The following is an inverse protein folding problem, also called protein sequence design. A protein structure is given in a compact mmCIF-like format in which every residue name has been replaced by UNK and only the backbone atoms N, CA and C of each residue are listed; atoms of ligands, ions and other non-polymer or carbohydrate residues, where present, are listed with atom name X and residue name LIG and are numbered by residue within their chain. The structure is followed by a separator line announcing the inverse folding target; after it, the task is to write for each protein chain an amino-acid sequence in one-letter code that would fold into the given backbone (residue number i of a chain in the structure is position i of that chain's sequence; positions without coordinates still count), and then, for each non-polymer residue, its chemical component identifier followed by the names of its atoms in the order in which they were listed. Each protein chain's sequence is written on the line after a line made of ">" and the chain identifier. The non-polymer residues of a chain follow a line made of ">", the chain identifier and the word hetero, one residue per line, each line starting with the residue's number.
data_IF_674535714017
#
_entry.id   IF_674535714017
#
_cell.length_a   1.000
_cell.length_b   1.000
_cell.length_c   1.000
_cell.angle_alpha   90.00
_cell.angle_beta   90.00
_cell.angle_gamma   90.00
#
_symmetry.space_group_name_H-M   'P 1'
#
loop_
_entity.id
_entity.type
_entity.pdbx_description
1 polymer ?
#
# COMPACT_ATOMS: atom_id res chain seq x y z
N UNK A 1 28.43 8.87 -31.54
CA UNK A 1 29.61 9.22 -32.20
C UNK A 1 30.79 9.06 -30.81
N UNK A 2 31.85 8.32 -31.12
CA UNK A 2 32.79 7.96 -29.92
C UNK A 2 33.89 9.14 -30.33
N UNK A 3 34.84 9.57 -29.61
CA UNK A 3 36.13 10.17 -30.05
C UNK A 3 37.12 8.90 -30.61
N UNK A 4 37.93 9.64 -31.39
CA UNK A 4 39.02 8.87 -31.20
C UNK A 4 39.14 7.11 -31.27
N UNK A 5 39.17 6.89 -32.84
CA UNK A 5 39.30 5.24 -33.25
C UNK A 5 37.87 4.66 -33.51
N UNK A 6 37.02 5.41 -33.17
CA UNK A 6 35.45 4.36 -33.92
C UNK A 6 35.53 4.83 -35.41
N UNK A 7 35.49 3.78 -36.50
CA UNK A 7 35.68 4.49 -37.65
C UNK A 7 33.56 3.74 -37.65
N UNK A 8 33.19 3.99 -38.86
CA UNK A 8 32.10 3.07 -39.75
C UNK A 8 32.26 1.85 -39.75
N UNK A 9 33.10 1.47 -39.88
CA UNK A 9 33.17 0.07 -39.67
C UNK A 9 33.25 -0.82 -38.13
N UNK A 10 33.65 -0.09 -37.20
CA UNK A 10 33.50 -0.40 -35.64
C UNK A 10 31.84 -0.10 -35.21
N UNK A 11 31.20 1.03 -35.87
CA UNK A 11 29.85 1.31 -35.24
C UNK A 11 28.95 0.71 -36.63
N UNK A 12 29.60 -0.20 -37.67
CA UNK A 12 28.84 -1.38 -38.21
C UNK A 12 28.58 -2.37 -37.56
N UNK A 13 30.10 -3.14 -37.30
CA UNK A 13 30.46 -4.38 -36.80
C UNK A 13 29.53 -4.36 -35.30
N UNK A 14 29.76 -3.45 -34.46
CA UNK A 14 28.82 -2.88 -33.28
C UNK A 14 27.34 -3.22 -33.62
N UNK A 15 26.94 -2.43 -34.46
CA UNK A 15 25.15 -2.83 -35.04
C UNK A 15 24.90 -4.62 -35.50
N UNK A 16 25.57 -4.95 -35.94
CA UNK A 16 25.71 -6.09 -36.48
C UNK A 16 25.41 -7.52 -35.48
N UNK A 17 26.41 -7.04 -34.66
CA UNK A 17 26.39 -7.67 -33.30
C UNK A 17 25.62 -7.93 -32.04
N UNK A 18 25.20 -6.56 -32.49
CA UNK A 18 23.76 -6.28 -31.38
C UNK A 18 22.73 -7.16 -31.96
N UNK A 19 21.87 -6.93 -33.34
CA UNK A 19 21.01 -7.47 -33.88
C UNK A 19 21.23 -8.90 -33.93
N UNK A 20 22.75 -9.56 -34.13
CA UNK A 20 22.45 -11.04 -33.91
C UNK A 20 22.09 -11.29 -32.51
N UNK A 21 22.48 -10.88 -31.18
CA UNK A 21 22.31 -10.54 -29.87
C UNK A 21 20.85 -10.65 -29.73
N UNK A 22 20.27 -9.58 -30.49
CA UNK A 22 18.72 -9.90 -30.09
C UNK A 22 17.92 -10.63 -31.12
N UNK A 23 18.82 -10.71 -32.29
CA UNK A 23 17.93 -12.09 -32.72
C UNK A 23 17.83 -13.61 -31.86
N UNK A 24 18.73 -13.48 -31.50
CA UNK A 24 19.47 -14.67 -30.49
C UNK A 24 18.50 -14.80 -29.58
N UNK A 25 18.22 -13.89 -28.76
CA UNK A 25 16.89 -13.44 -27.81
C UNK A 25 15.68 -13.71 -27.93
N UNK A 26 15.38 -13.23 -29.77
CA UNK A 26 14.23 -13.68 -30.22
C UNK A 26 13.82 -15.30 -30.10
N UNK A 27 14.59 -15.73 -30.51
CA UNK A 27 14.44 -17.99 -30.72
C UNK A 27 14.79 -18.25 -29.09
N UNK A 28 15.53 -17.63 -27.70
CA UNK A 28 15.94 -18.42 -26.58
C UNK A 28 14.09 -18.47 -25.79
N UNK A 29 13.75 -19.19 -25.42
CA UNK A 29 12.15 -19.12 -24.58
C UNK A 29 12.76 -18.93 -23.43
N UNK A 30 12.40 -18.33 -22.72
CA UNK A 30 12.18 -17.71 -21.56
C UNK A 30 12.36 -18.71 -20.20
N UNK A 31 12.85 -19.61 -19.44
CA UNK A 31 12.75 -20.38 -18.57
C UNK A 31 11.33 -20.10 -17.88
N UNK A 32 10.26 -20.77 -19.00
CA UNK A 32 8.73 -20.64 -18.13
C UNK A 32 8.24 -21.61 -16.76
N UNK A 33 9.01 -21.18 -15.41
CA UNK A 33 8.39 -21.68 -14.34
C UNK A 33 7.05 -21.98 -14.20
N UNK A 34 6.72 -23.19 -14.61
CA UNK A 34 5.37 -23.94 -14.50
C UNK A 34 4.94 -23.84 -13.30
N UNK A 35 4.17 -22.70 -12.80
CA UNK A 35 3.15 -22.65 -11.96
C UNK A 35 2.34 -23.56 -12.14
N UNK A 36 2.45 -24.93 -11.33
CA UNK A 36 0.89 -25.69 -11.09
C UNK A 36 -0.49 -24.28 -10.38
N UNK A 37 -1.28 -24.48 -11.64
CA UNK A 37 -2.49 -23.62 -11.50
C UNK A 37 -3.45 -24.68 -10.09
N UNK A 38 -3.11 -24.58 -9.02
CA UNK A 38 -4.15 -24.83 -7.80
C UNK A 38 -5.51 -23.56 -7.80
N UNK A 39 -6.33 -24.18 -8.53
CA UNK A 39 -7.78 -23.46 -8.43
C UNK A 39 -7.83 -23.51 -6.41
N UNK A 40 -7.83 -22.14 -6.33
CA UNK A 40 -8.41 -21.76 -5.18
C UNK A 40 -9.36 -21.77 -4.55
N UNK A 41 -9.81 -22.76 -4.35
CA UNK A 41 -11.32 -22.43 -3.70
C UNK A 41 -11.44 -21.74 -2.68
N UNK A 42 -12.79 -21.01 -2.91
CA UNK A 42 -13.07 -19.74 -2.21
C UNK A 42 -13.99 -20.04 -0.49
N UNK A 43 -12.88 -20.17 0.03
CA UNK A 43 -12.85 -19.91 1.72
C UNK A 43 -12.59 -18.65 1.86
N UNK A 44 -13.13 -17.84 2.52
CA UNK A 44 -13.20 -16.53 3.61
C UNK A 44 -11.68 -17.19 4.46
N UNK A 45 -11.12 -15.55 4.36
CA UNK A 45 -9.53 -15.80 4.72
C UNK A 45 -9.65 -15.95 5.90
N UNK A 46 -9.55 -17.26 6.46
CA UNK A 46 -8.75 -17.81 7.45
C UNK A 46 -7.33 -18.71 6.86
N UNK A 47 -6.96 -17.70 6.46
CA UNK A 47 -4.99 -18.46 6.32
C UNK A 47 -4.45 -18.43 7.37
N UNK A 48 -3.78 -19.93 8.22
CA UNK A 48 -3.00 -19.99 8.69
C UNK A 48 -2.40 -19.73 9.72
N UNK A 49 -3.02 -18.53 10.45
CA UNK A 49 -2.51 -18.50 11.93
C UNK A 49 -3.06 -19.45 12.48
N UNK A 50 -2.56 -20.74 12.84
CA UNK A 50 -3.15 -21.58 13.57
C UNK A 50 -1.86 -22.57 14.37
N UNK A 51 -1.31 -22.06 15.96
CA UNK A 51 0.16 -22.91 15.97
C UNK A 51 0.27 -21.82 16.83
N UNK A 52 1.86 -21.83 17.21
CA UNK A 52 2.40 -21.05 18.16
C UNK A 52 2.40 -19.58 18.16
N UNK A 53 2.81 -19.17 16.95
CA UNK A 53 2.59 -17.89 16.32
C UNK A 53 1.25 -16.75 16.89
N UNK A 54 1.24 -16.06 17.11
CA UNK A 54 -0.01 -15.31 17.25
C UNK A 54 -0.48 -13.93 16.32
N UNK A 55 -1.61 -14.32 15.61
CA UNK A 55 -1.77 -12.80 14.31
C UNK A 55 -1.57 -11.52 15.11
N UNK A 56 -1.28 -10.44 14.19
CA UNK A 56 -1.12 -9.56 14.65
C UNK A 56 -2.74 -8.82 15.35
N UNK A 57 -2.69 -7.69 15.86
CA UNK A 57 -3.61 -6.75 16.51
C UNK A 57 -4.12 -6.60 15.65
N UNK A 58 -4.25 -6.51 14.38
CA UNK A 58 -5.08 -5.29 13.52
C UNK A 58 -5.79 -6.96 12.50
N UNK A 59 -4.83 -8.15 12.48
CA UNK A 59 -5.79 -9.19 11.71
C UNK A 59 -6.83 -9.65 12.68
N UNK A 60 -6.35 -9.92 14.04
CA UNK A 60 -7.35 -10.27 15.06
C UNK A 60 -8.40 -8.87 15.26
N UNK A 61 -8.41 -8.24 14.91
CA UNK A 61 -9.56 -6.95 14.93
C UNK A 61 -9.96 -7.42 13.77
N UNK A 62 -9.95 -7.16 12.70
CA UNK A 62 -10.35 -7.65 11.44
C UNK A 62 -11.18 -8.88 11.47
N UNK A 63 -10.56 -10.44 11.79
CA UNK A 63 -11.30 -11.58 11.80
C UNK A 63 -12.41 -11.08 12.79
N UNK A 64 -12.54 -10.23 13.75
CA UNK A 64 -13.46 -10.09 14.68
C UNK A 64 -14.49 -9.04 14.50
N UNK A 65 -14.80 -9.09 13.15
CA UNK A 65 -15.40 -7.73 12.39
C UNK A 65 -15.26 -6.46 13.41
N UNK A 66 -14.34 -5.94 13.88
CA UNK A 66 -14.49 -4.89 14.57
C UNK A 66 -13.30 -4.06 13.79
N UNK A 67 -14.16 -2.23 13.63
CA UNK A 67 -13.55 -1.47 12.59
C UNK A 67 -12.27 -1.33 12.92
N UNK A 68 -11.54 -0.74 12.21
CA UNK A 68 -9.78 -0.69 12.12
C UNK A 68 -9.54 0.59 11.60
N UNK A 69 -8.63 1.43 12.23
CA UNK A 69 -8.41 2.89 11.99
C UNK A 69 -6.95 3.02 11.95
N UNK A 70 -6.46 3.30 10.84
CA UNK A 70 -5.09 3.17 10.82
C UNK A 70 -4.63 4.94 10.38
N UNK A 71 -3.34 5.50 10.80
CA UNK A 71 -3.46 7.01 10.06
C UNK A 71 -1.73 6.59 9.57
N UNK A 72 -1.68 7.09 7.89
CA UNK A 72 -0.61 7.43 7.27
C UNK A 72 0.77 8.25 8.04
N UNK A 73 2.02 7.82 8.08
CA UNK A 73 2.97 8.22 8.55
C UNK A 73 4.14 8.43 7.43
N UNK A 74 4.03 9.62 6.82
CA UNK A 74 5.29 9.74 6.32
C UNK A 74 6.55 9.95 6.47
N UNK A 75 7.39 9.02 6.23
CA UNK A 75 8.78 9.34 6.50
C UNK A 75 9.57 10.22 6.23
N UNK A 76 10.49 10.55 7.67
CA UNK A 76 11.04 12.31 6.92
C UNK A 76 12.27 12.00 5.98
N UNK A 77 12.58 13.07 5.77
CA UNK A 77 13.50 13.07 5.25
C UNK A 77 15.13 13.56 5.58
N UNK A 78 14.85 13.91 6.80
CA UNK A 78 15.63 13.85 8.16
C UNK A 78 16.18 12.82 8.26
N UNK A 79 17.38 12.84 9.47
CA UNK A 79 17.76 12.00 9.96
C UNK A 79 16.85 11.49 11.30
N UNK A 80 16.23 12.35 11.79
CA UNK A 80 15.46 12.58 13.25
C UNK A 80 13.90 12.66 12.13
N UNK A 81 13.42 11.62 13.16
CA UNK A 81 11.83 11.37 12.89
C UNK A 81 10.87 11.78 14.23
N UNK A 82 11.48 12.25 15.06
CA UNK A 82 10.48 13.21 16.24
C UNK A 82 9.28 13.83 15.66
N UNK A 83 9.08 14.74 14.57
CA UNK A 83 7.72 14.76 14.10
C UNK A 83 6.55 13.50 13.69
N UNK A 84 7.14 12.15 13.25
CA UNK A 84 6.66 11.13 12.80
C UNK A 84 5.90 10.74 14.05
N UNK A 85 6.54 10.10 15.26
CA UNK A 85 6.75 9.88 16.21
C UNK A 85 5.88 10.17 17.27
N UNK A 86 5.82 11.76 17.34
CA UNK A 86 4.87 12.84 18.04
C UNK A 86 3.07 12.32 17.17
N UNK A 87 2.92 12.41 15.83
CA UNK A 87 1.99 11.96 15.08
C UNK A 87 1.41 10.61 15.11
N UNK A 88 2.23 9.80 15.33
CA UNK A 88 1.95 8.21 15.92
C UNK A 88 1.25 8.31 17.17
N UNK A 89 2.07 9.12 18.40
CA UNK A 89 1.12 9.43 19.67
C UNK A 89 0.02 9.83 19.85
N UNK A 90 -0.15 11.01 18.71
CA UNK A 90 -1.73 12.02 19.08
C UNK A 90 -2.49 10.72 17.92
N UNK A 91 -2.01 10.01 16.98
CA UNK A 91 -2.82 9.20 16.30
C UNK A 91 -3.28 7.66 17.18
N UNK A 92 -2.21 7.30 18.15
CA UNK A 92 -3.14 6.46 18.96
C UNK A 92 -3.55 7.24 20.08
N UNK A 93 -3.87 8.40 20.95
CA UNK A 93 -4.96 9.13 21.57
C UNK A 93 -5.90 9.41 21.40
N UNK A 94 -6.13 9.80 19.59
CA UNK A 94 -7.27 9.74 19.07
C UNK A 94 -7.76 8.47 18.89
N UNK A 95 -7.36 7.15 19.43
CA UNK A 95 -8.08 6.21 19.02
C UNK A 95 -7.76 5.29 17.74
N UNK A 96 -6.72 5.58 16.98
CA UNK A 96 -6.01 5.00 15.61
C UNK A 96 -5.31 3.01 16.28
N UNK A 97 -5.84 2.15 15.88
CA UNK A 97 -5.43 0.94 16.24
C UNK A 97 -3.99 0.79 15.55
N UNK A 98 -3.13 1.21 14.41
CA UNK A 98 -2.25 1.28 14.14
C UNK A 98 -1.92 2.65 13.23
N UNK A 99 -0.40 2.63 12.67
CA UNK A 99 0.05 3.64 11.82
C UNK A 99 0.58 3.22 10.49
N UNK A 100 -0.01 3.14 9.35
CA UNK A 100 0.80 2.79 8.07
C UNK A 100 2.05 4.21 7.76
N UNK A 101 3.26 3.59 7.36
CA UNK A 101 4.24 4.18 6.90
C UNK A 101 4.43 3.90 5.94
N UNK A 102 4.68 4.82 4.91
CA UNK A 102 4.73 4.71 2.87
C UNK A 102 6.22 4.57 3.02
N UNK A 103 6.66 3.66 1.91
CA UNK A 103 7.76 4.00 1.51
C UNK A 103 8.38 4.68 0.41
N UNK A 104 9.33 5.71 0.69
CA UNK A 104 9.86 6.83 -0.40
C UNK A 104 8.72 6.97 -1.59
N UNK A 105 7.40 7.66 -1.20
CA UNK A 105 6.60 8.11 -1.61
C UNK A 105 6.87 8.78 -2.70
N UNK A 106 6.27 8.81 -3.60
CA UNK A 106 6.77 9.32 -5.02
C UNK A 106 8.09 8.99 -5.79
N UNK A 107 8.79 8.04 -4.87
CA UNK A 107 9.96 7.57 -5.54
C UNK A 107 10.98 8.32 -5.04
N UNK A 108 10.57 9.03 -3.94
CA UNK A 108 11.91 10.06 -3.34
C UNK A 108 12.67 9.49 -2.20
N UNK A 109 13.77 10.15 -2.14
CA UNK A 109 14.94 9.47 -0.79
C UNK A 109 13.83 10.29 0.52
N UNK A 110 13.99 9.18 1.58
CA UNK A 110 13.34 8.83 2.79
C UNK A 110 14.15 8.50 3.82
N UNK A 111 14.09 8.44 5.28
CA UNK A 111 14.31 7.44 5.94
C UNK A 111 13.34 5.99 5.53
N UNK A 112 14.14 4.80 5.57
CA UNK A 112 13.79 3.78 5.83
C UNK A 112 12.89 3.42 6.40
N UNK A 113 11.02 3.13 5.47
CA UNK A 113 9.89 2.95 6.63
C UNK A 113 9.39 1.95 7.66
N UNK A 114 10.67 0.94 7.33
CA UNK A 114 10.91 -0.03 8.21
C UNK A 114 11.49 0.12 9.60
N UNK A 115 12.08 1.02 9.24
CA UNK A 115 13.17 1.62 10.42
C UNK A 115 12.45 3.14 11.20
N UNK A 116 12.05 3.47 10.35
CA UNK A 116 10.78 4.43 11.63
C UNK A 116 9.16 3.39 11.95
N UNK A 117 9.20 2.31 11.18
CA UNK A 117 8.26 1.41 11.90
C UNK A 117 8.91 1.22 13.35
N UNK A 118 10.30 0.32 13.62
CA UNK A 118 10.50 -0.25 14.43
C UNK A 118 10.52 1.24 15.73
N UNK A 119 10.95 2.49 15.34
CA UNK A 119 10.91 3.67 15.84
C UNK A 119 9.88 3.92 16.86
N UNK A 120 8.78 3.93 15.73
CA UNK A 120 7.39 4.15 16.50
C UNK A 120 6.86 3.18 17.40
N UNK A 121 7.20 1.89 16.76
CA UNK A 121 6.52 0.63 17.84
C UNK A 121 7.14 0.75 19.10
N UNK A 122 8.37 0.65 19.72
CA UNK A 122 9.65 1.25 20.85
C UNK A 122 8.81 2.23 21.37
N UNK A 123 8.49 3.18 20.82
CA UNK A 123 8.61 4.77 22.06
C UNK A 123 7.24 4.75 21.55
N UNK A 124 5.93 4.36 21.08
CA UNK A 124 4.91 4.33 21.35
C UNK A 124 3.90 3.62 21.58
N UNK A 125 4.62 2.40 20.92
CA UNK A 125 3.55 0.97 21.05
C UNK A 125 2.14 0.54 20.14
N UNK A 126 2.40 1.60 19.53
CA UNK A 126 1.27 1.64 18.17
C UNK A 126 1.63 0.36 17.36
N UNK A 127 0.84 -0.26 16.44
CA UNK A 127 1.18 -1.27 15.62
C UNK A 127 1.14 -0.94 14.21
N UNK A 128 2.37 -1.24 13.65
CA UNK A 128 2.79 -0.38 12.45
C UNK A 128 2.16 -1.15 11.21
N UNK A 129 2.19 -0.83 9.96
CA UNK A 129 1.58 -1.26 8.79
C UNK A 129 2.66 -0.65 7.65
N UNK A 130 3.86 -1.88 7.60
CA UNK A 130 4.93 -0.85 6.77
C UNK A 130 4.83 -1.20 4.93
N UNK A 131 4.45 -0.30 4.66
CA UNK A 131 4.62 -0.39 3.33
C UNK A 131 5.88 -0.45 2.51
N UNK A 132 5.78 -1.82 1.81
CA UNK A 132 6.80 -2.44 1.34
C UNK A 132 6.95 -2.71 -0.25
N UNK A 133 7.67 -1.51 -0.67
CA UNK A 133 8.22 -1.84 -2.26
C UNK A 133 8.93 -2.73 -2.77
N UNK A 134 8.96 -2.93 -4.39
CA UNK A 134 9.69 -4.11 -5.32
C UNK A 134 10.69 -3.48 -6.20
N UNK A 135 10.15 -1.96 -6.35
CA UNK A 135 10.83 -0.72 -7.14
C UNK A 135 12.53 -1.08 -7.09
N UNK A 136 12.66 -1.20 -5.35
CA UNK A 136 14.32 -0.45 -5.46
C UNK A 136 15.05 -1.78 -5.13
N UNK A 137 13.93 -2.88 -4.77
CA UNK A 137 15.01 -4.27 -3.69
C UNK A 137 15.04 -4.99 -4.84
N UNK A 138 16.04 -6.24 -4.68
CA UNK A 138 16.29 -7.39 -5.34
C UNK A 138 15.83 -8.74 -4.71
N UNK A 139 15.44 -9.62 -5.18
CA UNK A 139 14.75 -11.03 -4.79
C UNK A 139 15.25 -10.92 -3.31
N UNK A 140 16.58 -11.38 -3.49
CA UNK A 140 17.71 -11.42 -2.11
C UNK A 140 17.22 -10.56 -0.83
N UNK A 141 17.25 -9.21 -1.36
CA UNK A 141 17.26 -7.70 -0.54
C UNK A 141 15.66 -7.72 0.20
N UNK A 142 14.59 -8.21 -0.74
CA UNK A 142 12.88 -8.60 -0.62
C UNK A 142 13.26 -9.35 0.92
N UNK A 143 13.60 -10.44 0.44
CA UNK A 143 13.62 -11.62 1.26
C UNK A 143 14.36 -11.44 2.86
N UNK A 144 15.52 -10.81 2.80
CA UNK A 144 16.36 -10.32 3.97
C UNK A 144 16.16 -9.41 4.74
N UNK A 145 15.52 -8.12 3.89
CA UNK A 145 14.36 -7.36 4.46
C UNK A 145 13.01 -7.79 5.48
N UNK A 146 12.32 -8.51 4.85
CA UNK A 146 10.93 -9.43 5.37
C UNK A 146 11.73 -9.95 6.51
N UNK A 147 12.34 -10.97 6.36
CA UNK A 147 13.21 -11.40 7.65
C UNK A 147 13.95 -10.55 8.78
N UNK A 148 14.24 -9.42 8.26
CA UNK A 148 14.38 -8.63 9.68
C UNK A 148 13.30 -7.52 10.46
N UNK A 149 12.39 -7.40 9.09
CA UNK A 149 11.38 -7.10 9.61
C UNK A 149 9.96 -8.07 10.52
N UNK A 150 10.20 -8.85 10.59
CA UNK A 150 9.69 -10.17 10.97
C UNK A 150 10.67 -9.64 12.71
N UNK A 151 12.22 -10.08 12.66
CA UNK A 151 12.93 -10.24 13.27
C UNK A 151 12.79 -8.83 14.56
N UNK A 152 12.32 -7.84 13.73
CA UNK A 152 12.13 -6.51 15.01
C UNK A 152 10.54 -6.60 15.38
N UNK A 153 9.97 -7.62 15.03
CA UNK A 153 8.75 -7.25 15.41
C UNK A 153 7.52 -6.18 14.69
N UNK A 154 8.46 -6.00 12.86
CA UNK A 154 6.95 -5.60 12.16
C UNK A 154 6.76 -6.67 11.53
N UNK A 155 4.96 -7.33 11.78
CA UNK A 155 4.66 -8.22 10.79
C UNK A 155 3.56 -7.79 10.12
N UNK A 156 2.87 -6.41 9.88
CA UNK A 156 2.08 -5.68 9.13
C UNK A 156 2.81 -5.40 7.76
N UNK A 157 2.29 -5.88 6.30
CA UNK A 157 3.09 -5.27 5.28
C UNK A 157 1.97 -5.15 4.28
N UNK A 158 2.01 -3.91 3.86
CA UNK A 158 1.42 -3.67 2.66
C UNK A 158 2.45 -3.90 1.89
N UNK A 159 1.92 -5.16 0.81
CA UNK A 159 2.40 -5.00 -0.29
C UNK A 159 2.39 -4.68 -1.58
N UNK A 160 3.53 -3.66 -2.08
CA UNK A 160 3.15 -2.49 -3.14
C UNK A 160 4.31 -3.13 -4.85
N UNK A 161 4.32 -2.47 -5.42
CA UNK A 161 5.02 -2.46 -6.46
C UNK A 161 6.23 -1.11 -6.37
N UNK A 162 5.34 -0.09 -5.84
CA UNK A 162 6.27 1.03 -5.99
C UNK A 162 6.16 2.08 -7.23
N UNK A 163 6.20 3.25 -6.86
CA UNK A 163 6.53 4.21 -7.96
C UNK A 163 7.73 4.00 -8.71
N UNK A 164 7.74 4.26 -9.99
CA UNK A 164 8.73 4.13 -10.94
C UNK A 164 9.60 5.21 -10.59
N UNK A 165 11.24 4.89 -10.64
CA UNK A 165 12.14 5.80 -10.12
C UNK A 165 11.71 7.06 -10.97
N UNK A 166 11.49 6.91 -12.18
CA UNK A 166 10.99 8.32 -13.23
C UNK A 166 9.76 9.81 -12.40
N UNK A 167 9.32 9.31 -11.76
CA UNK A 167 8.47 9.94 -10.83
C UNK A 167 9.31 10.62 -9.92
N UNK A 168 10.39 10.08 -9.27
CA UNK A 168 11.32 10.79 -7.82
C UNK A 168 12.09 11.84 -8.13
N UNK A 169 12.49 12.23 -7.97
CA UNK A 169 14.09 13.15 -7.55
C UNK A 169 15.45 12.41 -8.61
N UNK A 170 15.94 11.34 -7.94
CA UNK A 170 16.95 10.51 -8.38
C UNK A 170 16.54 9.53 -9.90
N UNK A 171 16.54 10.18 -10.80
CA UNK A 171 15.54 9.45 -12.00
C UNK A 171 16.91 8.97 -12.97
N UNK A 172 17.85 8.54 -12.44
CA UNK A 172 19.13 7.83 -13.08
C UNK A 172 19.34 6.43 -11.53
N UNK A 173 18.18 6.29 -10.60
CA UNK A 173 18.25 5.31 -10.26
C UNK A 173 17.80 4.26 -10.85
N UNK A 174 18.55 2.74 -10.78
CA UNK A 174 18.16 1.53 -11.22
C UNK A 174 16.94 1.00 -11.11
N UNK A 175 15.85 0.95 -11.60
CA UNK A 175 14.30 0.13 -11.09
C UNK A 175 14.85 -1.49 -11.03
N UNK A 176 14.83 -2.44 -9.84
CA UNK A 176 15.06 -4.05 -9.80
C UNK A 176 13.93 -4.61 -10.43
N UNK A 177 12.90 -4.84 -9.33
CA UNK A 177 11.55 -5.43 -10.05
C UNK A 177 11.68 -6.60 -10.64
N UNK A 178 12.37 -7.15 -9.57
CA UNK A 178 12.45 -8.65 -9.97
C UNK A 178 11.33 -9.35 -9.38
N UNK A 179 10.39 -9.19 -8.51
CA UNK A 179 8.93 -9.33 -8.41
C UNK A 179 7.87 -7.78 -8.68
N UNK A 180 6.53 -8.39 -8.90
CA UNK A 180 5.38 -7.19 -8.19
C UNK A 180 4.99 -7.52 -7.00
N UNK A 181 4.11 -6.35 -6.93
CA UNK A 181 3.32 -6.77 -5.64
C UNK A 181 2.47 -8.05 -5.49
N UNK A 182 1.81 -8.71 -6.98
CA UNK A 182 1.60 -10.06 -6.42
C UNK A 182 2.43 -11.01 -6.42
N UNK A 183 3.89 -10.93 -7.23
CA UNK A 183 4.66 -11.65 -6.77
C UNK A 183 5.17 -12.04 -5.09
N UNK A 184 5.80 -10.60 -4.43
CA UNK A 184 5.46 -9.73 -3.30
C UNK A 184 4.96 -10.54 -2.00
N UNK A 185 3.22 -10.48 -2.65
CA UNK A 185 2.21 -11.36 -2.18
C UNK A 185 2.68 -12.61 -1.71
N UNK A 186 2.71 -13.37 -2.76
CA UNK A 186 3.13 -15.07 -2.87
C UNK A 186 4.64 -15.08 -2.29
N UNK A 187 5.73 -14.36 -1.84
CA UNK A 187 6.80 -14.44 -1.04
C UNK A 187 6.13 -14.73 0.14
N UNK A 188 5.50 -13.52 0.49
CA UNK A 188 5.15 -13.21 2.02
C UNK A 188 4.54 -14.36 2.47
N UNK A 189 3.69 -15.08 1.78
CA UNK A 189 2.91 -16.20 2.51
C UNK A 189 3.60 -17.27 2.37
N UNK A 190 4.91 -17.58 1.39
CA UNK A 190 5.79 -18.66 1.61
C UNK A 190 6.53 -18.89 2.56
N UNK A 191 6.85 -17.57 3.52
CA UNK A 191 7.52 -17.13 4.87
C UNK A 191 6.46 -17.26 5.67
N UNK A 192 4.80 -17.39 5.84
CA UNK A 192 3.72 -17.50 6.23
C UNK A 192 3.11 -19.23 6.43
N UNK A 193 3.94 -19.73 5.38
CA UNK A 193 4.42 -21.67 5.74
C UNK A 193 5.65 -21.81 5.62
N UNK A 194 6.18 -21.07 6.40
CA UNK A 194 7.89 -21.18 7.21
C UNK A 194 8.54 -21.77 6.36
N UNK A 195 8.18 -21.30 5.05
CA UNK A 195 9.63 -21.70 3.85
C UNK A 195 9.92 -20.35 3.26
N UNK A 196 11.14 -20.27 2.82
CA UNK A 196 11.66 -19.62 1.74
C UNK A 196 11.39 -19.36 -0.30
N UNK A 197 11.61 -18.43 -0.51
CA UNK A 197 11.67 -18.51 -1.96
C UNK A 197 11.93 -19.99 -2.72
N UNK A 198 12.89 -20.26 -1.99
CA UNK A 198 13.45 -21.55 -2.73
C UNK A 198 13.23 -22.90 -2.17
N UNK A 199 12.67 -22.79 -0.96
CA UNK A 199 11.71 -23.92 -0.51
C UNK A 199 12.29 -24.46 0.59
N UNK A 200 13.80 -23.57 1.06
CA UNK A 200 14.37 -24.13 2.70
C UNK A 200 13.83 -23.55 3.44
N UNK A 201 13.61 -24.45 4.81
CA UNK A 201 12.85 -24.63 6.17
C UNK A 201 13.82 -23.14 6.66
N UNK A 202 12.63 -22.33 6.98
CA UNK A 202 12.93 -21.56 8.06
C UNK A 202 12.62 -21.78 9.55
N UNK A 203 12.46 -22.51 9.68
CA UNK A 203 12.44 -23.13 11.14
C UNK A 203 11.03 -22.93 12.17
N UNK A 204 10.81 -22.07 11.41
CA UNK A 204 9.05 -21.51 11.95
C UNK A 204 8.74 -20.70 10.70
N UNK A 205 6.95 -20.24 10.96
CA UNK A 205 6.54 -19.75 10.35
C UNK A 205 6.51 -18.18 10.35
N UNK A 206 6.21 -17.43 9.81
CA UNK A 206 6.79 -15.95 9.96
C UNK A 206 5.45 -15.46 10.46
N UNK A 207 4.15 -15.52 10.23
CA UNK A 207 3.11 -15.03 10.75
C UNK A 207 2.53 -13.56 10.23
N UNK A 208 3.20 -12.86 9.40
CA UNK A 208 2.89 -11.80 8.92
C UNK A 208 1.19 -12.00 8.46
N UNK A 209 1.22 -10.99 8.47
CA UNK A 209 -0.26 -10.08 8.10
C UNK A 209 0.05 -9.03 6.89
N UNK A 210 -0.24 -9.96 5.38
CA UNK A 210 -0.17 -9.05 4.67
C UNK A 210 -1.22 -8.95 4.22
N UNK A 211 -1.16 -7.39 3.57
CA UNK A 211 -2.50 -5.97 3.48
C UNK A 211 -1.86 -6.02 1.52
N UNK A 212 -2.43 -5.73 0.96
CA UNK A 212 -2.39 -4.91 -0.57
C UNK A 212 -3.56 -4.11 -1.12
N UNK A 213 -2.80 -3.37 -2.28
CA UNK A 213 -3.56 -2.41 -2.59
C UNK A 213 -4.23 -2.43 -3.69
N UNK A 214 -5.26 -1.45 -3.74
CA UNK A 214 -6.31 -1.90 -4.82
C UNK A 214 -7.08 -0.41 -5.29
N UNK A 215 -7.34 -0.23 -6.40
CA UNK A 215 -7.43 1.97 -6.68
C UNK A 215 -8.83 1.54 -7.68
N UNK A 216 -9.64 1.59 -6.81
CA UNK A 216 -11.20 2.29 -7.45
C UNK A 216 -11.56 3.42 -8.32
N UNK A 217 -10.44 3.78 -8.51
CA UNK A 217 -10.02 5.57 -9.08
C UNK A 217 -9.69 5.10 -10.74
N UNK A 218 -8.92 3.92 -10.96
CA UNK A 218 -8.66 3.62 -12.35
C UNK A 218 -9.41 3.49 -13.54
N UNK A 219 -9.03 4.06 -14.15
CA UNK A 219 -9.44 4.21 -15.71
C UNK A 219 -10.14 2.72 -16.07
N UNK A 220 -9.38 1.57 -16.01
CA UNK A 220 -9.31 0.71 -16.40
C UNK A 220 -9.42 -0.24 -15.32
N UNK A 221 -11.13 -0.51 -14.71
CA UNK A 221 -11.22 -0.91 -13.32
C UNK A 221 -11.28 -2.62 -13.55
N UNK A 222 -11.62 -2.81 -14.97
CA UNK A 222 -11.47 -4.58 -14.95
C UNK A 222 -9.83 -4.88 -14.85
N UNK A 223 -8.90 -4.24 -15.34
CA UNK A 223 -7.69 -4.72 -15.38
C UNK A 223 -6.98 -4.86 -13.92
N UNK A 224 -7.59 -3.43 -12.97
CA UNK A 224 -7.35 -3.37 -11.65
C UNK A 224 -8.46 -4.64 -11.08
N UNK A 225 -9.04 -4.86 -10.77
CA UNK A 225 -10.07 -5.87 -10.43
C UNK A 225 -9.36 -7.36 -10.63
N UNK A 226 -8.83 -7.70 -11.85
CA UNK A 226 -8.11 -9.00 -12.14
C UNK A 226 -6.90 -9.15 -11.35
N UNK A 227 -5.67 -8.19 -11.01
CA UNK A 227 -5.19 -7.75 -10.73
C UNK A 227 -5.11 -8.09 -8.89
N UNK A 228 -6.19 -7.15 -8.65
CA UNK A 228 -6.75 -7.32 -7.24
C UNK A 228 -7.10 -9.07 -7.11
N UNK A 229 -7.56 -9.60 -7.50
CA UNK A 229 -7.92 -10.91 -7.42
C UNK A 229 -6.73 -11.66 -7.60
N UNK A 230 -5.48 -11.53 -8.37
CA UNK A 230 -4.30 -12.18 -8.34
C UNK A 230 -3.83 -11.83 -7.01
N UNK A 231 -3.56 -10.87 -6.21
CA UNK A 231 -3.33 -10.56 -5.11
C UNK A 231 -4.05 -11.39 -4.03
N UNK A 232 -5.25 -11.12 -3.72
CA UNK A 232 -5.91 -11.72 -2.91
C UNK A 232 -5.67 -12.93 -2.78
N UNK A 233 -6.11 -14.18 -4.21
CA UNK A 233 -5.51 -15.57 -4.04
C UNK A 233 -4.47 -15.89 -4.08
N UNK A 234 -3.33 -14.96 -4.11
CA UNK A 234 -1.85 -14.98 -3.31
C UNK A 234 -1.89 -15.08 -2.02
N UNK A 235 -2.85 -14.72 -1.15
CA UNK A 235 -2.62 -14.61 0.18
C UNK A 235 -2.63 -13.84 1.00
N UNK A 236 -3.18 -12.72 0.38
CA UNK A 236 -3.75 -11.30 1.01
C UNK A 236 -4.84 -11.48 1.93
N UNK A 237 -4.78 -10.70 3.40
CA UNK A 237 -5.45 -10.78 4.27
C UNK A 237 -6.58 -9.47 4.65
N UNK A 238 -5.98 -8.12 3.84
CA UNK A 238 -7.33 -7.32 3.71
C UNK A 238 -6.60 -6.20 2.76
N UNK A 239 -7.51 -5.22 2.11
CA UNK A 239 -6.91 -4.79 0.97
C UNK A 239 -7.21 -3.12 1.77
N UNK A 240 -6.22 -2.20 1.18
CA UNK A 240 -6.24 -0.28 0.90
C UNK A 240 -6.80 -0.19 -0.24
N UNK A 241 -7.31 0.68 -0.15
CA UNK A 241 -8.19 1.64 -1.45
C UNK A 241 -6.67 3.01 -1.81
N UNK A 242 -6.57 2.86 -2.72
CA UNK A 242 -6.26 4.73 -3.18
C UNK A 242 -7.31 6.13 -1.97
N UNK A 243 -7.29 6.74 -1.66
CA UNK A 243 -7.80 7.58 -1.34
C UNK A 243 -9.39 8.02 -2.11
N UNK A 244 -10.66 7.70 -2.02
CA UNK A 244 -11.73 8.02 -2.56
C UNK A 244 -12.31 9.40 -2.01
N UNK A 245 -13.50 10.22 -2.54
CA UNK A 245 -13.97 10.92 -2.37
C UNK A 245 -15.59 10.63 -2.81
N UNK A 246 -15.62 9.69 -3.38
CA UNK A 246 -17.10 8.96 -3.92
C UNK A 246 -17.23 8.06 -3.26
N UNK A 247 -18.11 7.60 -2.45
CA UNK A 247 -18.27 6.35 -1.92
C UNK A 247 -18.73 5.11 -3.20
N UNK A 248 -19.72 5.86 -4.18
CA UNK A 248 -20.14 5.09 -5.05
C UNK A 248 -18.48 4.04 -6.15
N UNK A 249 -17.46 4.65 -5.76
CA UNK A 249 -16.60 4.10 -6.80
C UNK A 249 -15.90 2.88 -6.04
N UNK A 250 -16.10 2.63 -4.73
CA UNK A 250 -16.12 1.57 -4.10
C UNK A 250 -17.11 0.50 -4.37
N UNK A 251 -18.04 1.17 -4.45
CA UNK A 251 -19.51 -0.14 -4.66
C UNK A 251 -19.38 -0.53 -6.16
N UNK A 252 -19.04 0.35 -6.87
CA UNK A 252 -19.00 0.00 -8.34
C UNK A 252 -17.59 -0.88 -8.49
N UNK A 253 -16.63 -1.01 -7.50
CA UNK A 253 -15.52 -2.24 -7.53
C UNK A 253 -16.00 -3.24 -6.89
N UNK A 254 -16.58 -3.11 -6.31
CA UNK A 254 -17.22 -4.84 -5.19
C UNK A 254 -18.21 -5.05 -6.07
N UNK A 255 -18.77 -4.29 -7.06
CA UNK A 255 -20.06 -4.74 -8.09
C UNK A 255 -19.03 -5.80 -9.09
N UNK A 256 -18.44 -5.07 -9.77
CA UNK A 256 -17.21 -5.32 -10.98
C UNK A 256 -16.49 -6.90 -10.73
N UNK A 257 -16.19 -6.78 -9.22
CA UNK A 257 -15.95 -7.95 -8.84
C UNK A 257 -15.96 -8.84 -8.92
N UNK A 258 -17.52 -8.87 -8.47
CA UNK A 258 -18.62 -9.56 -8.02
C UNK A 258 -19.03 -10.49 -9.18
N UNK A 259 -19.56 -9.69 -10.10
CA UNK A 259 -19.30 -10.16 -11.80
C UNK A 259 -18.25 -11.31 -11.80
N UNK A 260 -17.09 -11.19 -11.73
CA UNK A 260 -16.00 -11.51 -12.73
C UNK A 260 -15.26 -12.56 -11.80
N UNK A 261 -15.28 -12.55 -10.27
CA UNK A 261 -14.64 -13.29 -9.67
C UNK A 261 -15.20 -13.73 -8.30
N UNK A 262 -16.69 -13.70 -7.94
CA UNK A 262 -17.48 -13.94 -7.20
C UNK A 262 -17.55 -13.60 -5.73
N UNK A 263 -17.49 -14.05 -5.36
CA UNK A 263 -17.51 -12.72 -3.29
C UNK A 263 -16.62 -12.35 -3.27
N UNK A 264 -16.78 -11.27 -3.00
CA UNK A 264 -15.62 -10.19 -2.37
C UNK A 264 -14.80 -11.15 -1.30
N UNK A 265 -13.68 -11.10 -1.18
CA UNK A 265 -12.83 -12.40 -0.34
C UNK A 265 -12.21 -12.08 0.74
N UNK A 266 -12.02 -10.43 0.97
CA UNK A 266 -11.08 -9.84 2.04
C UNK A 266 -11.71 -8.95 2.84
N UNK A 267 -11.38 -7.87 4.02
CA UNK A 267 -11.80 -6.77 4.16
C UNK A 267 -11.27 -5.52 3.53
N UNK A 268 -11.65 -4.12 3.65
CA UNK A 268 -11.37 -2.95 3.13
C UNK A 268 -10.59 -2.20 4.33
N UNK A 269 -9.84 -1.18 4.32
CA UNK A 269 -9.68 -0.58 4.93
C UNK A 269 -9.68 0.84 3.75
N UNK A 270 -10.57 2.23 3.74
CA UNK A 270 -10.82 2.52 3.21
C UNK A 270 -9.77 4.16 3.22
N UNK A 271 -9.01 4.66 1.71
CA UNK A 271 -8.50 5.50 2.53
C UNK A 271 -9.71 7.19 2.58
N UNK A 272 -8.89 7.79 3.11
CA UNK A 272 -9.54 9.11 3.51
C UNK A 272 -8.19 10.16 3.51
N UNK A 273 -8.54 11.13 2.97
CA UNK A 273 -7.69 12.43 2.93
C UNK A 273 -8.23 13.41 2.94
N UNK A 274 -7.92 14.17 4.19
CA UNK A 274 -8.98 15.42 4.83
C UNK A 274 -8.51 17.08 3.85
N UNK A 275 -9.39 17.47 2.66
CA UNK A 275 -8.80 18.59 2.01
C UNK A 275 -8.19 19.79 3.14
N UNK A 276 -7.39 20.67 2.57
CA UNK A 276 -7.14 21.70 3.33
C UNK A 276 -7.43 22.84 2.71
N UNK A 277 -8.11 23.22 2.07
CA UNK A 277 -9.17 24.34 1.03
C UNK A 277 -8.71 24.34 -0.37
N UNK A 278 -9.44 24.94 -1.07
CA UNK A 278 -9.82 25.11 -2.35
C UNK A 278 -8.42 25.01 -2.95
N UNK A 279 -7.32 25.72 -3.04
CA UNK A 279 -5.98 25.57 -3.89
C UNK A 279 -5.98 23.75 -4.01
N UNK A 280 -5.45 23.39 -2.44
CA UNK A 280 -5.52 22.00 -2.48
C UNK A 280 -6.55 21.12 -3.19
N UNK A 281 -7.78 21.22 -3.06
CA UNK A 281 -8.48 20.15 -3.73
C UNK A 281 -8.75 20.40 -5.03
N UNK A 282 -8.22 21.90 -5.96
CA UNK A 282 -8.16 21.58 -7.18
C UNK A 282 -6.91 21.42 -7.91
N UNK A 283 -5.86 21.34 -6.97
CA UNK A 283 -4.60 20.24 -7.60
C UNK A 283 -4.76 18.89 -7.59
N UNK A 284 -5.63 18.41 -6.29
CA UNK A 284 -5.80 17.04 -6.15
C UNK A 284 -6.80 17.11 -7.67
N UNK A 285 -7.51 17.57 -7.69
CA UNK A 285 -8.60 17.51 -8.73
C UNK A 285 -8.08 16.97 -10.44
N UNK A 286 -7.16 18.09 -10.27
CA UNK A 286 -6.46 18.56 -11.60
C UNK A 286 -5.04 17.77 -11.92
N UNK A 287 -4.64 17.51 -11.02
CA UNK A 287 -3.00 17.60 -11.35
C UNK A 287 -2.60 15.75 -10.40
N UNK A 288 -3.61 15.26 -9.52
CA UNK A 288 -3.31 14.00 -9.25
C UNK A 288 -4.07 12.73 -9.93
N UNK A 289 -3.39 11.90 -10.23
CA UNK A 289 -3.96 10.91 -11.43
C UNK A 289 -4.69 10.04 -10.22
N UNK A 290 -6.10 9.58 -10.96
CA UNK A 290 -6.44 8.73 -9.88
C UNK A 290 -8.21 10.04 -9.04
N UNK A 291 -7.40 11.06 -8.70
CA UNK A 291 -8.30 11.59 -7.54
C UNK A 291 -9.28 12.86 -8.42
N UNK A 292 -10.78 12.52 -8.59
CA UNK A 292 -11.60 13.07 -8.83
C UNK A 292 -12.19 14.07 -7.99
N UNK A 293 -12.72 14.86 -7.79
CA UNK A 293 -13.61 16.04 -6.95
C UNK A 293 -14.62 16.19 -7.62
N UNK A 294 -16.07 15.87 -6.67
CA UNK A 294 -17.08 16.35 -7.55
C UNK A 294 -17.05 17.93 -7.42
N UNK A 295 -18.10 18.38 -8.67
CA UNK A 295 -18.46 19.82 -8.28
C UNK A 295 -18.72 20.46 -7.17
N UNK A 296 -19.66 20.23 -6.55
CA UNK A 296 -20.05 20.34 -5.05
C UNK A 296 -18.88 20.11 -3.87
N UNK A 297 -18.26 19.27 -4.06
CA UNK A 297 -16.78 19.23 -2.90
C UNK A 297 -15.66 20.52 -3.65
N UNK A 298 -15.60 20.87 -4.83
CA UNK A 298 -14.71 21.53 -5.18
C UNK A 298 -15.33 23.51 -4.79
N UNK A 299 -16.81 23.44 -4.56
CA UNK A 299 -17.81 24.73 -4.19
C UNK A 299 -17.66 25.22 -2.89
N UNK A 300 -18.01 24.03 -1.99
CA UNK A 300 -17.77 23.64 -0.63
C UNK A 300 -16.46 24.21 -0.28
N UNK A 301 -15.53 23.64 -0.93
CA UNK A 301 -13.79 24.16 -0.70
C UNK A 301 -13.59 25.95 -0.73
N UNK A 302 -14.55 26.10 -2.16
CA UNK A 302 -14.18 27.63 -2.50
C UNK A 302 -14.77 28.44 -1.48
N UNK A 303 -16.09 27.75 -1.09
CA UNK A 303 -16.79 29.25 -0.28
C UNK A 303 -16.25 29.10 0.96
N UNK A 304 -15.72 27.80 1.98
CA UNK A 304 -15.28 27.64 2.83
C UNK A 304 -13.96 28.93 3.14
N UNK A 305 -13.15 29.54 2.16
CA UNK A 305 -12.48 30.34 2.44
C UNK A 305 -11.48 29.71 3.54
N UNK A 306 -10.74 31.01 4.20
CA UNK A 306 -9.99 31.17 5.73
C UNK A 306 -10.42 29.77 6.28
N UNK A 307 -11.78 29.20 6.14
CA UNK A 307 -12.09 27.62 7.07
C UNK A 307 -11.71 27.04 6.19
N UNK A 308 -11.32 26.72 4.88
CA UNK A 308 -10.73 25.61 4.30
C UNK A 308 -10.63 23.96 5.10
N UNK A 309 -9.82 24.39 6.10
CA UNK A 309 -9.08 23.13 6.78
C UNK A 309 -10.74 22.06 7.28
N UNK A 310 -11.24 23.23 8.01
CA UNK A 310 -12.42 22.87 9.31
C UNK A 310 -13.87 22.19 8.10
N UNK A 311 -13.66 22.55 7.12
CA UNK A 311 -14.40 22.26 6.22
C UNK A 311 -14.12 21.06 5.51
N UNK A 312 -12.82 20.82 4.96
CA UNK A 312 -12.61 19.36 4.36
C UNK A 312 -12.00 18.45 5.83
N UNK A 313 -11.83 18.90 6.56
CA UNK A 313 -12.28 17.82 7.72
C UNK A 313 -14.06 17.55 8.25
N UNK A 314 -14.75 18.27 7.86
CA UNK A 314 -15.91 18.09 7.91
C UNK A 314 -16.61 16.83 6.94
N UNK A 315 -16.07 17.45 5.60
CA UNK A 315 -16.60 16.16 5.06
C UNK A 315 -15.77 15.14 4.38
N UNK A 316 -14.29 14.90 5.37
CA UNK A 316 -14.24 13.61 5.71
C UNK A 316 -14.78 12.95 6.64
N UNK A 317 -14.94 13.75 7.02
CA UNK A 317 -16.36 12.98 8.61
C UNK A 317 -17.35 12.58 7.93
N UNK A 318 -18.07 13.73 6.93
CA UNK A 318 -19.49 12.66 6.55
C UNK A 318 -19.42 11.70 5.47
N UNK A 319 -18.15 11.46 4.69
CA UNK A 319 -17.72 10.60 4.30
C UNK A 319 -17.15 9.18 4.79
N UNK A 320 -16.20 9.28 6.29
CA UNK A 320 -16.08 8.24 6.78
C UNK A 320 -17.34 7.73 7.77
N UNK A 321 -18.59 8.77 7.93
CA UNK A 321 -19.58 7.90 8.23
C UNK A 321 -20.43 7.15 7.05
N UNK A 322 -21.12 7.50 6.17
CA UNK A 322 -20.89 6.94 4.81
C UNK A 322 -20.66 5.54 4.13
N UNK A 323 -19.20 5.65 4.84
CA UNK A 323 -18.10 4.54 4.54
C UNK A 323 -17.95 3.19 5.14
N UNK A 324 -18.56 2.95 6.56
CA UNK A 324 -18.72 2.13 7.56
C UNK A 324 -20.11 1.89 7.44
N UNK A 325 -20.97 2.24 6.61
CA UNK A 325 -22.39 1.62 5.87
C UNK A 325 -21.97 0.53 4.59
N UNK A 326 -21.00 1.13 4.00
CA UNK A 326 -20.54 0.07 2.70
C UNK A 326 -20.34 -1.27 2.64
N UNK A 327 -20.05 -2.29 2.01
CA UNK A 327 -19.93 -3.58 2.09
C UNK A 327 -18.53 -3.46 2.14
N UNK A 328 -18.37 -4.64 2.88
CA UNK A 328 -16.77 -5.71 3.58
C UNK A 328 -15.97 -4.21 4.18
N UNK A 329 -16.42 -2.74 3.80
CA UNK A 329 -15.67 -2.03 4.63
C UNK A 329 -15.73 -2.05 6.50
N UNK A 330 -14.36 -2.60 7.01
CA UNK A 330 -13.87 -2.32 8.15
C UNK A 330 -12.87 -2.19 8.71
N UNK A 331 -12.46 -0.56 8.33
CA UNK A 331 -12.07 0.09 8.43
C UNK A 331 -11.53 1.49 7.46
N UNK A 332 -10.94 2.31 8.09
CA UNK A 332 -10.18 3.23 7.46
C UNK A 332 -8.92 3.77 7.22
N UNK A 333 -8.25 4.17 6.47
CA UNK A 333 -6.52 4.91 6.78
C UNK A 333 -7.06 6.87 6.52
N UNK A 334 -6.90 7.49 7.32
CA UNK A 334 -6.69 8.84 7.43
C UNK A 334 -5.04 8.96 6.38
N UNK A 335 -5.30 9.66 5.53
CA UNK A 335 -3.55 10.67 5.11
C UNK A 335 -3.68 11.90 5.36
N UNK A 336 -2.30 12.24 6.27
CA UNK A 336 -2.63 13.40 6.76
C UNK A 336 -1.89 14.37 5.66
N UNK A 337 -2.26 15.60 5.18
CA UNK A 337 -1.60 16.53 4.46
C UNK A 337 -0.48 16.96 5.06
N UNK A 338 0.37 17.42 4.51
CA UNK A 338 1.92 18.30 4.83
C UNK A 338 2.22 17.87 6.44
N UNK A 339 2.23 16.48 6.68
CA UNK A 339 2.19 16.10 8.28
C UNK A 339 1.55 17.18 9.10
N UNK A 340 0.09 16.82 8.77
CA UNK A 340 -0.41 17.62 9.81
C UNK A 340 -1.53 16.70 10.77
N UNK A 341 -1.28 15.56 11.67
CA UNK A 341 -1.61 14.27 12.10
C UNK A 341 -2.61 15.23 12.69
N UNK A 342 -2.57 16.07 13.61
CA UNK A 342 -3.66 16.69 14.81
C UNK A 342 -5.01 17.06 13.86
N UNK A 343 -5.03 17.45 12.69
CA UNK A 343 -5.93 17.46 11.67
C UNK A 343 -6.67 16.25 10.67
N UNK A 344 -5.66 15.51 10.65
CA UNK A 344 -6.42 14.36 9.97
C UNK A 344 -7.31 13.69 10.95
N UNK A 345 -6.47 13.58 12.14
CA UNK A 345 -7.38 12.83 13.27
C UNK A 345 -8.73 13.08 13.80
N UNK A 346 -8.87 14.86 13.41
CA UNK A 346 -10.30 15.26 14.12
C UNK A 346 -11.27 14.64 13.02
N UNK A 347 -11.14 14.42 11.76
CA UNK A 347 -11.66 12.98 11.17
C UNK A 347 -11.95 11.91 12.07
N UNK A 348 -11.56 11.55 13.15
CA UNK A 348 -12.19 10.41 14.20
C UNK A 348 -13.11 10.67 15.03
N UNK A 349 -13.35 12.07 15.14
CA UNK A 349 -14.31 12.60 16.31
C UNK A 349 -15.70 11.88 15.88
N UNK A 350 -15.83 12.03 14.81
CA UNK A 350 -17.76 11.61 14.73
C UNK A 350 -17.82 10.30 14.99
N UNK A 351 -16.54 9.32 15.21
CA UNK A 351 -16.77 8.16 15.75
C UNK A 351 -16.48 8.10 16.80
N UNK A 352 -17.55 7.20 17.64
CA UNK A 352 -17.98 6.93 19.28
C UNK A 352 -17.01 6.74 19.94
N UNK A 353 -16.62 7.26 21.01
CA UNK A 353 -15.23 6.78 21.82
C UNK A 353 -15.12 5.54 21.91
N UNK A 354 -16.36 4.68 22.78
CA UNK A 354 -16.62 3.14 22.92
C UNK A 354 -15.95 2.22 21.78
N UNK A 355 -16.25 3.07 20.14
CA UNK A 355 -15.74 2.23 19.29
C UNK A 355 -14.15 2.18 18.84
N UNK A 356 -14.12 3.60 19.15
CA UNK A 356 -12.20 4.14 18.91
C UNK A 356 -11.39 3.29 20.55
N UNK A 357 -11.98 3.15 21.23
CA UNK A 357 -11.03 2.74 22.37
C UNK A 357 -11.23 1.14 23.12
N UNK A 358 -12.62 0.37 22.19
CA UNK A 358 -12.75 -0.59 22.52
C UNK A 358 -13.66 -0.96 23.72
N UNK A 359 -13.59 0.35 24.50
CA UNK A 359 -14.52 0.14 25.93
C UNK A 359 -16.10 0.05 25.98
#
# INVERSE_FOLDING_TARGET
>A
GGCCGTTPMHIRAMRAALDEHLAARSSAPAPTLTVVEETPSATKADYGVTGEVQPTEILRKLRAGKFVISVEVDPPRSFTAEKQIEGARHALKMGADAVNVADSPMARVRMGALALCVQIQQQVGIETIVHFTTRDRSLMGLQADLIGAHALGVRNILALTGDPPSLGDTKQSTAVYDVDSIGLVRIINRFNDGVDVAGQDMGQKGGFTIAVACDPTRSDLVQEVDRFHQKVSGGAHFTMTQPIFDPQLWVNFVTLYEERHGTFPVPVLIGVLPLQGHKHASFLHNEVPGITLSEDALERMRKAGANGRQEGVKMAQELLLELKELPYVQGVYLMPSFGRYETACQVLEVIPARERFGS
#
